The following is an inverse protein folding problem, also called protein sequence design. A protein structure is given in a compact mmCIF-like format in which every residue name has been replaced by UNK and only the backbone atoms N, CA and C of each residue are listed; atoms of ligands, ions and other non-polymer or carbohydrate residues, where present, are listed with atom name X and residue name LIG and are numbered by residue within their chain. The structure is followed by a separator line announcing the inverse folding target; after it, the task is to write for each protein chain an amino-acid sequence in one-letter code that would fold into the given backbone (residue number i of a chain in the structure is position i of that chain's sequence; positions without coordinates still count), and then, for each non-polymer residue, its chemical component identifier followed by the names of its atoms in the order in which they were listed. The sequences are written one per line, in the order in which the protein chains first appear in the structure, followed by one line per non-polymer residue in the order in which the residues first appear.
data_IF_692001683442
#
_entry.id   IF_692001683442
#
_cell.length_a   1.000
_cell.length_b   1.000
_cell.length_c   1.000
_cell.angle_alpha   90.00
_cell.angle_beta   90.00
_cell.angle_gamma   90.00
#
_symmetry.space_group_name_H-M   'P 1'
#
loop_
_entity.id
_entity.type
_entity.pdbx_description
1 polymer ?
#
# COMPACT_ATOMS: atom_id res chain seq x y z
N UNK A 1 58.08 -35.17 -31.59
CA UNK A 1 57.15 -34.50 -30.86
C UNK A 1 56.64 -34.65 -30.35
N UNK A 2 56.05 -34.43 -29.26
CA UNK A 2 54.71 -34.71 -28.22
C UNK A 2 54.04 -33.38 -28.34
N UNK A 3 52.78 -33.37 -28.71
CA UNK A 3 51.98 -31.97 -28.86
C UNK A 3 51.18 -32.13 -27.47
N UNK A 4 51.69 -32.07 -26.12
CA UNK A 4 51.37 -32.33 -24.86
C UNK A 4 50.71 -30.60 -25.02
N UNK A 5 50.05 -30.19 -24.76
CA UNK A 5 49.52 -29.19 -24.18
C UNK A 5 48.08 -27.90 -24.77
N UNK A 6 47.28 -29.10 -25.64
CA UNK A 6 45.97 -27.83 -25.62
C UNK A 6 44.78 -28.80 -25.14
N UNK A 7 44.83 -29.71 -24.10
CA UNK A 7 43.84 -30.35 -23.50
C UNK A 7 43.39 -29.13 -22.19
N UNK A 8 44.53 -29.24 -21.64
CA UNK A 8 44.46 -28.34 -20.28
C UNK A 8 44.09 -26.88 -20.23
N UNK A 9 43.93 -26.41 -21.30
CA UNK A 9 43.65 -25.22 -21.82
C UNK A 9 42.63 -24.68 -22.15
N UNK A 10 42.10 -25.89 -22.55
CA UNK A 10 40.62 -25.90 -22.99
C UNK A 10 39.87 -26.14 -21.83
N UNK A 11 40.31 -26.81 -20.37
CA UNK A 11 39.36 -27.17 -19.35
C UNK A 11 39.15 -26.05 -18.88
N UNK A 12 40.50 -24.82 -18.41
CA UNK A 12 40.34 -23.73 -18.01
C UNK A 12 39.08 -23.00 -18.39
N UNK A 13 38.94 -22.74 -19.56
CA UNK A 13 38.32 -22.14 -20.29
C UNK A 13 36.73 -22.22 -19.89
N UNK A 14 36.80 -23.23 -20.46
CA UNK A 14 35.00 -24.03 -19.77
C UNK A 14 34.71 -23.92 -18.37
N UNK A 15 35.67 -24.20 -17.53
CA UNK A 15 35.55 -23.55 -15.94
C UNK A 15 35.05 -21.84 -15.97
N UNK A 16 36.00 -20.97 -16.57
CA UNK A 16 35.56 -19.75 -16.56
C UNK A 16 34.10 -19.66 -16.79
N UNK A 17 33.70 -20.27 -18.16
CA UNK A 17 32.82 -20.00 -19.08
C UNK A 17 31.53 -20.45 -17.90
N UNK A 18 31.60 -21.77 -17.12
CA UNK A 18 30.49 -22.18 -16.04
C UNK A 18 30.14 -21.32 -14.43
N UNK A 19 31.66 -20.52 -14.27
CA UNK A 19 31.54 -19.88 -13.05
C UNK A 19 30.64 -18.47 -14.03
N UNK A 20 30.99 -17.89 -15.04
CA UNK A 20 30.59 -16.89 -15.46
C UNK A 20 28.81 -17.19 -15.28
N UNK A 21 28.54 -18.22 -16.08
CA UNK A 21 26.85 -18.91 -15.86
C UNK A 21 26.26 -18.42 -14.38
N UNK A 22 27.07 -19.53 -13.49
CA UNK A 22 26.58 -19.17 -12.34
C UNK A 22 26.77 -18.34 -11.44
N UNK A 23 27.19 -17.24 -11.64
CA UNK A 23 27.23 -15.48 -11.06
C UNK A 23 26.47 -15.02 -11.99
N UNK A 24 26.23 -15.41 -13.24
CA UNK A 24 24.73 -14.47 -14.31
C UNK A 24 23.88 -14.76 -13.30
N UNK A 25 23.25 -15.90 -13.37
CA UNK A 25 22.31 -16.49 -12.52
C UNK A 25 22.47 -16.20 -11.13
N UNK A 26 23.06 -16.06 -10.67
CA UNK A 26 22.55 -15.60 -9.13
C UNK A 26 22.55 -13.88 -8.93
N UNK A 27 23.22 -13.11 -10.02
CA UNK A 27 23.02 -12.00 -10.21
C UNK A 27 21.28 -11.32 -10.95
N UNK A 28 20.42 -12.39 -11.49
CA UNK A 28 19.77 -12.41 -11.95
C UNK A 28 18.43 -12.78 -10.60
N UNK A 29 19.02 -13.76 -9.93
CA UNK A 29 17.79 -13.86 -8.94
C UNK A 29 18.07 -12.70 -7.44
N UNK A 30 18.89 -12.12 -7.49
CA UNK A 30 18.97 -10.86 -6.62
C UNK A 30 18.27 -9.58 -7.62
N UNK A 31 18.31 -9.55 -8.28
CA UNK A 31 17.73 -8.71 -9.08
C UNK A 31 16.17 -8.63 -8.72
N UNK A 32 15.71 -10.18 -9.15
CA UNK A 32 14.37 -9.91 -9.15
C UNK A 32 14.06 -9.77 -8.20
N UNK A 33 14.54 -10.75 -7.43
CA UNK A 33 14.16 -9.90 -5.52
C UNK A 33 14.00 -8.90 -5.03
N UNK A 34 15.25 -7.98 -5.45
CA UNK A 34 14.84 -6.61 -5.77
C UNK A 34 14.16 -6.02 -5.75
N UNK A 35 13.82 -6.13 -7.37
CA UNK A 35 12.57 -5.37 -8.12
C UNK A 35 10.99 -5.69 -7.44
N UNK A 36 11.03 -6.91 -7.32
CA UNK A 36 9.89 -7.81 -6.73
C UNK A 36 10.01 -7.14 -4.79
N UNK A 37 11.04 -6.62 -4.26
CA UNK A 37 10.47 -6.24 -2.83
C UNK A 37 10.55 -4.77 -3.33
N UNK A 38 10.47 -4.20 -4.26
CA UNK A 38 10.90 -2.45 -4.24
C UNK A 38 9.37 -2.72 -5.42
N UNK A 39 8.42 -3.16 -5.66
CA UNK A 39 6.80 -3.28 -6.01
C UNK A 39 6.14 -3.25 -4.93
N UNK A 40 6.33 -4.39 -3.58
CA UNK A 40 5.81 -4.93 -3.08
C UNK A 40 5.87 -2.90 -1.91
N UNK A 41 6.93 -3.11 -1.70
CA UNK A 41 6.72 -1.56 -0.59
C UNK A 41 6.30 -0.37 -1.31
N UNK A 42 6.39 -0.15 -2.80
CA UNK A 42 5.71 0.73 -3.50
C UNK A 42 3.69 0.72 -3.63
N UNK A 43 3.29 -0.42 -3.89
CA UNK A 43 2.24 -0.89 -3.58
C UNK A 43 1.68 -0.50 -1.92
N UNK A 44 2.74 -1.44 -1.07
CA UNK A 44 2.20 -0.53 0.12
C UNK A 44 2.05 0.44 0.64
N UNK A 45 2.71 1.37 0.18
CA UNK A 45 3.00 2.33 0.63
C UNK A 45 1.86 3.06 -0.36
N UNK A 46 1.16 3.24 -1.12
CA UNK A 46 -0.04 3.63 -1.47
C UNK A 46 -1.56 2.80 -1.03
N UNK A 47 -1.27 1.78 -0.69
CA UNK A 47 -2.41 1.69 0.98
C UNK A 47 -2.26 1.88 1.96
N UNK A 48 -1.33 2.63 2.35
CA UNK A 48 -0.98 2.99 4.00
C UNK A 48 -1.40 4.55 3.22
N UNK A 49 -0.84 5.34 2.52
CA UNK A 49 -1.45 6.68 2.15
C UNK A 49 -3.15 6.53 2.25
N UNK A 50 -3.49 5.81 1.62
CA UNK A 50 -5.52 5.85 1.17
C UNK A 50 -5.65 5.42 2.96
N UNK A 51 -5.53 4.76 3.50
CA UNK A 51 -5.86 4.07 5.28
C UNK A 51 -5.00 5.33 5.95
N UNK A 52 -4.29 5.99 6.11
CA UNK A 52 -3.96 7.68 7.07
C UNK A 52 -4.98 8.65 6.58
N UNK A 53 -5.25 8.89 4.96
CA UNK A 53 -6.27 9.65 4.66
C UNK A 53 -7.38 9.13 5.25
N UNK A 54 -8.05 8.21 5.22
CA UNK A 54 -9.58 7.65 5.54
C UNK A 54 -9.40 7.50 7.24
N UNK A 55 -8.43 7.85 7.88
CA UNK A 55 -8.41 7.86 9.20
C UNK A 55 -8.16 9.05 9.76
N UNK A 56 -7.99 10.33 9.20
CA UNK A 56 -7.68 11.35 9.42
C UNK A 56 -8.44 11.84 9.28
N UNK A 57 -9.59 11.98 8.01
CA UNK A 57 -11.21 12.03 8.07
C UNK A 57 -11.95 11.65 9.26
N UNK A 58 -12.14 10.30 9.30
CA UNK A 58 -12.57 10.01 10.19
C UNK A 58 -12.37 10.38 11.74
N UNK A 59 -11.36 10.75 12.31
CA UNK A 59 -11.02 11.35 13.56
C UNK A 59 -11.06 13.07 13.22
N UNK A 60 -11.68 13.61 12.21
CA UNK A 60 -12.02 14.80 11.70
C UNK A 60 -13.74 14.62 12.02
N UNK A 61 -14.49 13.79 11.17
CA UNK A 61 -15.67 13.48 11.51
C UNK A 61 -15.96 13.27 12.88
N UNK A 62 -15.21 12.23 13.42
CA UNK A 62 -15.94 12.01 14.84
C UNK A 62 -15.76 12.75 15.92
N UNK A 63 -14.65 14.34 15.99
CA UNK A 63 -14.66 15.05 17.03
C UNK A 63 -16.01 15.96 16.43
N UNK A 64 -16.21 15.84 15.21
CA UNK A 64 -17.54 16.54 15.14
C UNK A 64 -18.68 16.70 15.71
N UNK A 65 -19.03 14.81 14.98
CA UNK A 65 -19.90 13.83 16.06
C UNK A 65 -20.04 14.13 17.36
N UNK A 66 -18.80 13.85 17.95
CA UNK A 66 -18.55 13.53 19.58
C UNK A 66 -19.35 15.35 20.34
N UNK A 67 -18.69 16.43 19.30
CA UNK A 67 -19.23 17.88 19.57
C UNK A 67 -19.95 18.37 19.70
N UNK A 68 -20.79 17.52 18.74
CA UNK A 68 -22.44 17.76 18.72
C UNK A 68 -23.28 16.55 19.10
N UNK A 69 -22.49 15.80 19.95
CA UNK A 69 -23.49 15.18 20.91
C UNK A 69 -24.01 13.95 20.31
N UNK A 70 -23.38 13.76 18.86
CA UNK A 70 -24.06 11.98 18.35
C UNK A 70 -23.37 11.12 18.68
N UNK A 71 -23.96 9.77 19.25
CA UNK A 71 -25.16 9.65 18.65
C UNK A 71 -26.30 9.67 19.66
N UNK A 72 -27.63 10.60 19.40
CA UNK A 72 -28.46 11.31 20.27
C UNK A 72 -29.85 10.08 20.06
N UNK A 73 -29.47 8.75 20.20
CA UNK A 73 -30.97 7.64 20.52
C UNK A 73 -31.11 6.90 18.83
N UNK A 74 -30.40 7.91 17.98
CA UNK A 74 -30.61 6.64 16.31
C UNK A 74 -29.35 7.58 15.57
N UNK A 75 -29.30 6.56 15.18
CA UNK A 75 -27.73 6.18 14.38
C UNK A 75 -27.81 7.27 13.15
N UNK A 76 -28.90 8.49 12.72
CA UNK A 76 -29.10 9.53 11.51
C UNK A 76 -28.77 10.40 11.91
N UNK A 77 -27.90 11.29 11.47
CA UNK A 77 -27.24 12.67 11.94
C UNK A 77 -28.63 13.71 11.94
N UNK A 78 -28.24 14.60 12.91
CA UNK A 78 -29.94 15.83 12.82
C UNK A 78 -28.90 16.66 11.31
N UNK A 79 -29.56 17.77 10.95
CA UNK A 79 -29.10 18.79 10.24
C UNK A 79 -27.44 19.63 10.11
N UNK A 80 -27.51 19.73 11.61
CA UNK A 80 -26.27 20.68 12.14
C UNK A 80 -25.34 19.41 12.58
N UNK A 81 -25.66 18.03 12.73
CA UNK A 81 -24.52 16.96 12.24
C UNK A 81 -23.65 16.99 11.26
N UNK A 82 -25.15 16.81 10.39
CA UNK A 82 -24.47 16.79 8.83
C UNK A 82 -23.83 17.78 8.11
N UNK A 83 -23.56 19.19 8.86
CA UNK A 83 -23.50 20.70 8.21
C UNK A 83 -22.24 20.35 8.87
N UNK A 84 -21.27 20.00 9.70
CA UNK A 84 -20.19 19.85 10.39
C UNK A 84 -19.14 18.69 9.83
N UNK A 85 -19.78 18.09 9.01
CA UNK A 85 -19.04 16.64 8.24
C UNK A 85 -18.17 17.42 7.44
N UNK A 86 -16.91 17.04 6.78
CA UNK A 86 -16.15 17.25 6.38
C UNK A 86 -16.52 16.87 5.33
N UNK A 87 -16.61 18.05 4.17
CA UNK A 87 -16.85 17.85 2.67
C UNK A 87 -15.85 17.58 1.16
N UNK A 88 -14.83 17.87 2.04
CA UNK A 88 -13.39 17.83 1.00
C UNK A 88 -12.16 18.12 2.18
N UNK A 89 -11.50 16.95 1.56
CA UNK A 89 -10.33 16.47 2.72
C UNK A 89 -8.88 16.89 1.49
N UNK A 90 -8.21 17.46 1.82
CA UNK A 90 -6.20 17.86 0.80
C UNK A 90 -7.08 17.74 -0.66
N UNK A 91 -8.50 18.59 -0.63
CA UNK A 91 -8.53 18.55 -2.52
C UNK A 91 -9.22 17.28 -2.71
N UNK A 92 -9.80 16.47 -2.18
CA UNK A 92 -10.40 15.13 -2.57
C UNK A 92 -11.86 15.40 -2.08
N UNK A 93 -12.74 15.37 -2.88
CA UNK A 93 -14.21 15.33 -1.94
C UNK A 93 -14.44 14.17 -1.46
N UNK A 94 -15.17 14.10 -0.09
CA UNK A 94 -15.47 13.25 0.73
C UNK A 94 -17.07 13.53 1.02
N UNK A 95 -17.32 12.01 0.58
CA UNK A 95 -19.09 12.10 1.30
C UNK A 95 -18.70 11.14 2.88
N UNK A 96 -19.00 11.65 3.65
CA UNK A 96 -19.47 10.74 4.88
C UNK A 96 -21.13 10.16 5.22
N UNK A 97 -21.14 9.16 4.93
CA UNK A 97 -22.27 8.57 5.04
C UNK A 97 -22.47 7.65 6.50
N UNK A 98 -23.09 8.10 7.52
CA UNK A 98 -24.07 7.87 8.93
C UNK A 98 -25.16 6.95 8.55
N UNK A 99 -25.40 5.48 9.17
CA UNK A 99 -26.18 5.06 9.86
C UNK A 99 -26.24 3.23 10.32
N UNK A 100 -26.82 2.27 9.90
CA UNK A 100 -27.10 1.38 10.82
C UNK A 100 -28.40 1.16 11.65
N UNK A 101 -28.28 0.51 13.37
CA UNK A 101 -29.13 1.00 14.37
C UNK A 101 -28.06 0.33 15.38
N UNK A 102 -28.94 1.13 17.02
CA UNK A 102 -28.67 1.17 18.08
C UNK A 102 -27.77 -0.31 18.42
N UNK A 103 -26.95 -0.46 18.74
CA UNK A 103 -25.63 0.35 19.90
C UNK A 103 -24.63 0.55 18.11
N UNK A 104 -24.44 -0.29 17.33
CA UNK A 104 -23.70 -0.31 16.12
C UNK A 104 -24.16 0.56 14.78
N UNK A 105 -23.92 2.01 15.26
CA UNK A 105 -23.80 2.83 14.01
C UNK A 105 -22.52 2.81 13.74
N UNK A 106 -22.76 2.93 11.90
CA UNK A 106 -21.76 2.71 10.96
C UNK A 106 -21.16 4.00 10.48
N UNK A 107 -20.11 4.33 10.47
CA UNK A 107 -19.63 5.63 9.57
C UNK A 107 -18.86 4.65 8.37
N UNK A 108 -19.81 5.16 7.12
CA UNK A 108 -19.04 4.91 5.65
C UNK A 108 -18.78 6.44 4.82
N UNK A 109 -16.92 5.97 5.12
CA UNK A 109 -16.54 7.47 4.21
C UNK A 109 -15.94 6.90 2.91
N UNK A 110 -16.38 8.11 2.08
CA UNK A 110 -16.14 7.35 0.61
C UNK A 110 -15.69 8.92 0.28
N UNK A 111 -14.63 8.88 -1.06
CA UNK A 111 -13.33 9.81 -1.30
C UNK A 111 -14.46 9.73 -3.20
N UNK A 112 -14.35 10.46 -3.45
CA UNK A 112 -14.80 11.01 -4.76
C UNK A 112 -13.19 11.26 -5.83
N UNK A 113 -13.18 10.65 -6.66
CA UNK A 113 -12.31 10.79 -7.20
C UNK A 113 -12.27 12.01 -8.60
#
# INVERSE_FOLDING_TARGET
MRRKGRGERGAVLVYVLVAAMLLSMVAFMVLRWSFGSRLVLAKSQGRTQAVSLMEAVRAQASACLYDTGYPTGTCSPSGAQAACLPSSYQGHSVSVSLGGSMPDCKMRISFER
#
